data_IF_458215452154
#
_entry.id   IF_458215452154
#
_cell.length_a   1.000
_cell.length_b   1.000
_cell.length_c   1.000
_cell.angle_alpha   90.00
_cell.angle_beta   90.00
_cell.angle_gamma   90.00
#
_symmetry.space_group_name_H-M   'P 1'
#
loop_
_entity.id
_entity.type
_entity.pdbx_description
1 polymer ?
#
# COMPACT_ATOMS: atom_id res chain seq x y z
N UNK A 1 -38.30 19.17 -29.75
CA UNK A 1 -38.42 18.60 -31.13
C UNK A 1 -37.92 16.96 -30.48
N UNK A 2 -37.14 17.05 -29.62
CA UNK A 2 -36.67 15.30 -28.86
C UNK A 2 -37.54 14.67 -28.42
N UNK A 3 -38.81 15.65 -27.74
CA UNK A 3 -39.50 15.30 -26.29
C UNK A 3 -41.17 15.59 -27.41
N UNK A 4 -41.22 15.87 -28.13
CA UNK A 4 -42.37 16.73 -29.15
C UNK A 4 -42.47 15.72 -30.18
N UNK A 5 -42.16 15.27 -30.89
CA UNK A 5 -42.33 14.68 -32.19
C UNK A 5 -42.36 15.73 -33.59
N UNK A 6 -41.63 17.13 -33.16
CA UNK A 6 -42.15 18.89 -34.19
C UNK A 6 -41.01 18.44 -34.74
N UNK A 7 -41.08 18.64 -35.95
CA UNK A 7 -39.69 19.23 -37.22
C UNK A 7 -39.55 20.57 -36.83
N UNK A 8 -38.44 20.69 -36.30
CA UNK A 8 -37.91 22.13 -36.34
C UNK A 8 -36.83 21.99 -37.05
N UNK A 9 -36.19 22.90 -37.74
CA UNK A 9 -34.90 23.65 -38.75
C UNK A 9 -34.24 24.34 -37.47
N UNK A 10 -33.34 23.55 -37.21
CA UNK A 10 -32.27 24.16 -36.73
C UNK A 10 -30.38 23.97 -37.38
N UNK A 11 -29.70 24.96 -37.27
CA UNK A 11 -28.10 25.21 -38.26
C UNK A 11 -27.42 24.26 -37.75
N UNK A 12 -25.96 24.16 -38.16
CA UNK A 12 -25.24 23.42 -38.00
C UNK A 12 -24.86 23.39 -36.89
N UNK A 13 -24.43 24.44 -36.24
CA UNK A 13 -24.04 24.89 -34.96
C UNK A 13 -24.88 24.72 -33.58
N UNK A 14 -26.19 25.21 -33.41
CA UNK A 14 -27.10 24.95 -33.10
C UNK A 14 -27.27 23.12 -32.98
N UNK A 15 -26.96 22.51 -34.15
CA UNK A 15 -26.67 20.90 -33.34
C UNK A 15 -25.74 20.54 -32.50
N UNK A 16 -24.94 20.77 -32.89
CA UNK A 16 -23.14 20.90 -32.42
C UNK A 16 -23.04 21.25 -31.00
N UNK A 17 -23.75 22.46 -30.72
CA UNK A 17 -23.80 22.68 -29.27
C UNK A 17 -24.83 21.83 -28.39
N UNK A 18 -25.83 21.47 -29.31
CA UNK A 18 -27.09 20.50 -28.06
C UNK A 18 -26.03 19.36 -28.21
N UNK A 19 -25.49 18.66 -28.91
CA UNK A 19 -24.97 17.17 -28.89
C UNK A 19 -24.05 16.75 -27.80
N UNK A 20 -23.12 18.23 -28.21
CA UNK A 20 -21.82 18.47 -26.99
C UNK A 20 -22.59 18.21 -25.73
N UNK A 21 -23.43 19.45 -25.73
CA UNK A 21 -24.31 19.44 -23.85
C UNK A 21 -24.86 17.86 -23.52
N UNK A 22 -25.37 17.21 -24.33
CA UNK A 22 -25.93 16.06 -23.75
C UNK A 22 -24.71 14.84 -23.78
N UNK A 23 -23.44 15.22 -24.17
CA UNK A 23 -22.06 14.56 -24.27
C UNK A 23 -21.66 14.57 -22.87
N UNK A 24 -21.42 16.18 -22.26
CA UNK A 24 -21.21 16.31 -21.13
C UNK A 24 -21.93 16.27 -20.33
N UNK A 25 -23.28 16.22 -20.34
CA UNK A 25 -24.51 15.68 -19.02
C UNK A 25 -24.24 14.10 -19.02
N UNK A 26 -23.62 13.48 -19.91
CA UNK A 26 -23.61 11.69 -20.00
C UNK A 26 -24.81 11.08 -21.17
N UNK A 27 -25.46 12.07 -21.22
CA UNK A 27 -26.89 11.53 -21.83
C UNK A 27 -26.70 11.21 -23.69
N UNK A 28 -25.99 10.01 -23.36
CA UNK A 28 -25.49 9.24 -24.88
C UNK A 28 -27.03 9.26 -25.41
N UNK A 29 -27.66 8.55 -25.14
CA UNK A 29 -28.87 8.33 -25.79
C UNK A 29 -29.53 9.42 -26.63
N UNK A 30 -29.95 11.19 -25.84
CA UNK A 30 -30.22 11.49 -26.48
C UNK A 30 -29.44 12.81 -27.87
N UNK A 31 -28.12 12.44 -26.90
CA UNK A 31 -26.55 12.80 -28.25
C UNK A 31 -27.04 12.29 -28.97
N UNK A 32 -27.47 10.74 -29.34
CA UNK A 32 -27.29 9.77 -30.12
C UNK A 32 -28.52 10.36 -31.37
N UNK A 33 -29.44 11.03 -30.63
CA UNK A 33 -30.58 11.25 -31.42
C UNK A 33 -30.67 12.14 -32.15
N UNK A 34 -29.78 13.37 -31.20
CA UNK A 34 -29.98 14.67 -32.05
C UNK A 34 -28.71 14.59 -32.90
N UNK A 35 -27.82 13.85 -32.84
CA UNK A 35 -26.83 13.40 -33.76
C UNK A 35 -27.73 13.03 -35.63
N UNK A 36 -28.81 12.18 -35.36
CA UNK A 36 -29.71 11.39 -36.20
C UNK A 36 -30.15 12.48 -36.72
N UNK A 37 -30.55 13.36 -35.87
CA UNK A 37 -31.66 14.22 -36.96
C UNK A 37 -30.86 15.36 -37.56
N UNK A 38 -29.72 16.01 -36.88
CA UNK A 38 -28.87 16.59 -37.41
C UNK A 38 -28.04 15.98 -38.32
N UNK A 39 -27.85 14.82 -39.36
CA UNK A 39 -27.58 14.33 -40.12
C UNK A 39 -28.49 14.19 -40.99
N UNK A 40 -29.68 14.16 -40.73
CA UNK A 40 -30.99 14.08 -41.38
C UNK A 40 -31.28 15.43 -42.20
N UNK A 41 -30.90 16.53 -41.61
CA UNK A 41 -31.01 17.77 -41.96
C UNK A 41 -30.18 18.17 -42.67
N UNK A 42 -27.95 18.30 -42.36
CA UNK A 42 -27.15 18.24 -42.66
C UNK A 42 -26.49 16.84 -43.09
N UNK A 43 -26.28 16.27 -44.28
CA UNK A 43 -26.18 14.91 -44.10
C UNK A 43 -24.59 14.85 -44.49
N UNK A 44 -24.04 16.02 -45.15
CA UNK A 44 -22.55 16.38 -45.51
C UNK A 44 -21.75 16.88 -44.66
N UNK A 45 -22.38 16.77 -43.44
CA UNK A 45 -21.46 17.62 -41.92
C UNK A 45 -20.57 16.67 -41.76
N UNK A 46 -19.44 17.07 -41.53
CA UNK A 46 -18.00 16.27 -41.23
C UNK A 46 -17.87 16.30 -39.80
N UNK A 47 -18.43 17.52 -39.37
CA UNK A 47 -18.32 17.71 -37.63
C UNK A 47 -19.59 16.75 -36.83
N UNK A 48 -20.65 16.67 -37.37
CA UNK A 48 -21.71 15.98 -36.82
C UNK A 48 -21.25 14.25 -37.16
N UNK A 49 -20.80 14.07 -38.50
CA UNK A 49 -20.17 12.40 -38.44
C UNK A 49 -18.85 12.06 -37.14
N UNK A 50 -18.21 13.13 -36.82
CA UNK A 50 -17.17 12.98 -35.81
C UNK A 50 -17.81 12.82 -34.37
N UNK A 51 -18.70 13.70 -34.16
CA UNK A 51 -19.61 13.46 -33.28
C UNK A 51 -20.07 12.12 -33.11
N UNK A 52 -20.90 11.42 -34.31
CA UNK A 52 -21.40 10.06 -34.55
C UNK A 52 -20.59 9.46 -34.09
N UNK A 53 -19.08 9.20 -34.62
CA UNK A 53 -18.17 8.66 -34.60
C UNK A 53 -17.39 8.23 -32.85
N UNK A 54 -17.32 9.96 -32.07
CA UNK A 54 -17.56 9.51 -30.82
C UNK A 54 -18.69 8.50 -29.89
N UNK A 55 -19.62 9.06 -30.25
CA UNK A 55 -21.08 8.15 -29.35
C UNK A 55 -20.30 6.72 -29.98
N UNK A 56 -20.05 6.14 -30.68
CA UNK A 56 -19.72 5.14 -31.55
C UNK A 56 -18.51 4.24 -30.57
N UNK A 57 -17.31 5.08 -30.32
CA UNK A 57 -16.39 5.05 -29.53
C UNK A 57 -17.06 4.80 -27.90
N UNK A 58 -18.02 5.32 -27.72
CA UNK A 58 -18.53 5.52 -26.01
C UNK A 58 -19.22 4.22 -26.36
N UNK A 59 -20.13 3.99 -27.46
CA UNK A 59 -21.03 2.47 -27.15
C UNK A 59 -20.03 1.03 -27.84
N UNK A 60 -18.72 0.86 -27.74
CA UNK A 60 -18.32 0.03 -27.94
C UNK A 60 -18.29 -0.24 -29.64
N UNK A 61 -18.66 0.29 -30.19
CA UNK A 61 -19.04 0.09 -32.00
C UNK A 61 -17.64 0.40 -32.65
N UNK A 62 -16.15 0.08 -32.06
CA UNK A 62 -15.37 0.70 -32.80
C UNK A 62 -15.03 0.28 -34.70
N UNK A 63 -15.64 -0.98 -34.77
CA UNK A 63 -16.01 -1.16 -36.58
C UNK A 63 -16.84 -0.06 -37.41
N UNK A 64 -17.77 0.73 -36.78
CA UNK A 64 -18.69 1.55 -37.20
C UNK A 64 -17.93 2.81 -36.98
N UNK A 65 -17.11 3.33 -36.09
CA UNK A 65 -16.17 4.21 -35.97
C UNK A 65 -15.22 4.54 -37.31
N UNK A 66 -14.52 3.38 -37.07
CA UNK A 66 -13.63 2.76 -38.07
C UNK A 66 -14.05 3.09 -39.41
N UNK A 67 -15.28 2.82 -39.96
CA UNK A 67 -15.90 2.86 -41.33
C UNK A 67 -16.21 4.19 -41.25
N UNK A 68 -16.97 5.24 -40.87
CA UNK A 68 -16.99 6.61 -40.63
C UNK A 68 -15.84 7.25 -40.80
N UNK A 69 -14.53 7.09 -40.05
CA UNK A 69 -13.71 7.46 -40.07
C UNK A 69 -12.74 7.63 -41.40
N UNK A 70 -13.15 6.48 -42.05
CA UNK A 70 -12.29 6.30 -43.75
C UNK A 70 -13.22 7.14 -44.52
N UNK A 71 -14.29 7.20 -44.21
CA UNK A 71 -15.06 8.02 -45.66
C UNK A 71 -14.90 9.51 -44.80
N UNK A 72 -14.61 10.13 -44.03
CA UNK A 72 -14.38 11.33 -43.72
C UNK A 72 -12.69 11.60 -44.04
N UNK A 73 -11.66 10.80 -44.00
CA UNK A 73 -10.55 10.66 -44.18
C UNK A 73 -10.21 11.13 -45.74
N UNK A 74 -10.99 10.41 -46.75
CA UNK A 74 -11.31 10.59 -48.48
C UNK A 74 -11.72 11.94 -48.66
N UNK A 75 -12.83 12.03 -47.27
CA UNK A 75 -13.19 13.77 -48.10
C UNK A 75 -11.92 15.15 -47.63
N UNK A 76 -11.39 14.89 -46.44
CA UNK A 76 -10.56 15.54 -45.72
C UNK A 76 -9.25 15.16 -45.38
N UNK A 77 -8.26 14.64 -46.05
CA UNK A 77 -6.86 13.82 -45.52
C UNK A 77 -6.43 14.29 -44.74
N UNK A 78 -6.16 15.83 -44.56
CA UNK A 78 -6.09 16.42 -43.39
C UNK A 78 -6.39 16.84 -42.39
N UNK A 79 -7.47 16.46 -42.10
CA UNK A 79 -8.42 16.71 -40.76
C UNK A 79 -7.78 15.88 -39.28
N UNK A 80 -7.16 16.75 -38.45
CA UNK A 80 -6.70 16.13 -37.48
C UNK A 80 -7.65 15.31 -35.98
N UNK A 81 -8.68 16.06 -36.40
CA UNK A 81 -9.86 15.25 -35.02
C UNK A 81 -10.11 13.42 -35.92
N UNK A 82 -9.99 13.31 -37.53
CA UNK A 82 -9.91 11.95 -37.90
C UNK A 82 -8.84 10.97 -37.18
N UNK A 83 -7.23 11.88 -37.35
CA UNK A 83 -6.24 11.13 -36.45
C UNK A 83 -6.57 10.85 -35.16
N UNK A 84 -6.96 12.35 -34.74
CA UNK A 84 -7.31 11.57 -32.97
C UNK A 84 -8.37 10.76 -32.82
N UNK A 85 -9.56 10.26 -33.11
CA UNK A 85 -10.49 9.63 -33.08
C UNK A 85 -9.42 7.93 -33.85
N UNK A 86 -8.83 7.70 -34.63
CA UNK A 86 -8.62 6.81 -34.92
C UNK A 86 -7.33 6.37 -33.73
N UNK A 87 -6.78 7.63 -32.99
CA UNK A 87 -5.48 7.24 -32.39
C UNK A 87 -6.45 6.46 -30.62
N UNK A 88 -7.34 7.09 -30.27
CA UNK A 88 -8.54 6.52 -29.55
C UNK A 88 -8.89 5.23 -29.90
N UNK A 89 -9.57 4.91 -31.08
CA UNK A 89 -9.86 3.10 -31.09
C UNK A 89 -8.93 2.41 -31.22
N UNK A 90 -7.41 3.04 -31.38
CA UNK A 90 -6.43 1.78 -31.20
C UNK A 90 -5.89 1.70 -30.26
N UNK A 91 -6.12 2.92 -28.99
CA UNK A 91 -5.85 2.73 -27.37
C UNK A 91 -6.34 2.28 -27.29
N UNK A 92 -8.06 1.96 -27.41
CA UNK A 92 -8.92 1.64 -26.34
C UNK A 92 -8.48 -0.39 -27.61
N UNK A 93 -8.42 -0.79 -28.35
CA UNK A 93 -8.01 -2.20 -29.15
C UNK A 93 -7.02 -2.71 -28.25
N UNK A 94 -6.09 -1.58 -27.18
CA UNK A 94 -4.36 -2.33 -27.00
C UNK A 94 -3.53 -1.48 -27.75
N UNK A 95 -3.37 -1.35 -29.10
CA UNK A 95 -2.47 -1.15 -29.76
C UNK A 95 -1.90 0.25 -29.45
N UNK A 96 -1.26 0.64 -28.71
CA UNK A 96 -0.80 1.88 -28.05
C UNK A 96 0.68 2.34 -29.04
N UNK A 97 1.03 1.57 -29.83
CA UNK A 97 2.28 1.83 -30.69
C UNK A 97 1.57 2.66 -31.78
N UNK A 98 0.18 1.86 -32.26
CA UNK A 98 0.19 2.71 -33.59
C UNK A 98 -1.05 4.20 -32.98
N UNK A 99 -1.58 4.10 -32.12
CA UNK A 99 -1.93 5.26 -31.72
C UNK A 99 -1.46 6.16 -30.78
N UNK A 100 0.44 6.08 -30.55
CA UNK A 100 1.45 6.85 -30.50
C UNK A 100 1.63 7.58 -32.42
N UNK A 101 1.66 6.84 -33.28
CA UNK A 101 1.97 6.98 -34.67
C UNK A 101 0.85 8.22 -35.16
N UNK A 102 -0.74 7.76 -35.02
CA UNK A 102 -1.73 8.76 -35.22
C UNK A 102 -1.86 10.14 -34.29
N UNK A 103 -1.71 9.79 -33.08
CA UNK A 103 -1.51 11.39 -31.96
C UNK A 103 -0.32 12.65 -32.82
N UNK A 104 0.96 11.55 -32.99
CA UNK A 104 1.67 12.65 -33.43
C UNK A 104 1.54 13.09 -34.96
N UNK A 105 0.86 12.32 -36.05
CA UNK A 105 0.34 12.30 -37.26
C UNK A 105 -1.26 13.68 -37.08
N UNK A 106 -1.60 13.92 -36.07
CA UNK A 106 -2.59 14.58 -35.29
C UNK A 106 -1.87 15.93 -35.29
N UNK A 107 -0.99 15.93 -34.50
CA UNK A 107 0.15 17.30 -34.21
C UNK A 107 0.69 18.04 -35.21
N UNK A 108 0.81 17.13 -36.46
CA UNK A 108 0.99 17.73 -37.57
C UNK A 108 -0.09 18.96 -38.48
N UNK A 109 -1.12 18.52 -37.96
CA UNK A 109 -2.44 19.43 -38.65
C UNK A 109 -3.35 19.69 -37.45
N UNK A 110 -2.90 19.83 -36.41
CA UNK A 110 -3.78 20.58 -35.25
C UNK A 110 -3.00 22.16 -35.04
N UNK A 111 -4.11 22.98 -34.40
CA UNK A 111 -3.40 23.91 -34.11
C UNK A 111 -3.43 23.94 -32.49
N UNK A 112 -4.99 23.63 -31.94
CA UNK A 112 -4.59 23.32 -30.45
C UNK A 112 -3.77 21.72 -30.54
N UNK A 113 -2.70 22.13 -30.07
CA UNK A 113 -1.64 21.12 -29.54
C UNK A 113 -1.87 20.29 -27.97
N UNK A 114 -2.39 20.78 -26.93
CA UNK A 114 -2.24 20.90 -25.81
C UNK A 114 -3.34 19.50 -25.56
N UNK A 115 -4.28 19.46 -25.73
CA UNK A 115 -4.62 18.19 -25.43
C UNK A 115 -4.52 16.91 -26.44
N UNK A 116 -3.91 16.83 -27.29
CA UNK A 116 -3.31 15.95 -28.54
C UNK A 116 -1.71 15.78 -27.82
N UNK A 117 -1.49 16.08 -27.43
CA UNK A 117 -0.29 15.95 -26.41
C UNK A 117 0.11 15.45 -24.89
N UNK A 118 -1.72 15.63 -24.20
CA UNK A 118 -1.75 14.94 -23.60
C UNK A 118 -2.39 13.32 -23.47
N UNK A 119 -3.00 13.50 -24.36
CA UNK A 119 -3.18 12.40 -24.94
C UNK A 119 -1.72 11.17 -25.40
N UNK A 120 -1.18 12.00 -25.96
CA UNK A 120 0.17 11.23 -26.95
C UNK A 120 1.06 11.27 -25.36
N UNK A 121 1.02 11.91 -24.47
CA UNK A 121 1.73 11.69 -23.30
C UNK A 121 1.08 9.91 -22.67
N UNK A 122 -0.78 9.85 -22.49
CA UNK A 122 -0.78 9.04 -21.65
C UNK A 122 -0.40 7.66 -22.86
N UNK A 123 -0.35 7.68 -23.65
CA UNK A 123 -0.22 6.36 -24.59
C UNK A 123 1.28 6.09 -24.48
N UNK A 124 2.20 7.00 -24.36
CA UNK A 124 3.39 7.07 -23.76
C UNK A 124 3.81 6.16 -22.27
N UNK A 125 2.69 6.55 -21.43
CA UNK A 125 2.56 5.59 -20.17
C UNK A 125 2.56 4.37 -20.93
N UNK A 126 0.97 4.02 -21.15
CA UNK A 126 0.97 2.78 -21.50
C UNK A 126 1.82 1.69 -22.18
N UNK A 127 3.00 2.25 -22.63
CA UNK A 127 4.12 1.62 -23.16
C UNK A 127 5.42 1.79 -22.46
N UNK A 128 5.32 2.11 -21.46
CA UNK A 128 6.75 2.66 -20.12
C UNK A 128 7.84 3.32 -20.69
N UNK A 129 7.58 4.09 -21.85
CA UNK A 129 8.06 5.07 -22.32
C UNK A 129 7.95 6.18 -21.42
N UNK A 130 8.55 6.15 -20.40
CA UNK A 130 8.13 7.29 -19.15
C UNK A 130 9.13 8.54 -19.85
N UNK A 131 10.44 8.16 -20.39
CA UNK A 131 11.09 9.99 -21.14
C UNK A 131 9.91 10.52 -22.13
N UNK A 132 9.38 9.96 -23.00
CA UNK A 132 8.71 10.44 -24.08
C UNK A 132 7.88 11.02 -23.46
N UNK A 133 6.84 10.29 -22.51
CA UNK A 133 5.75 10.97 -21.93
C UNK A 133 6.04 11.73 -21.23
N UNK A 134 7.13 11.98 -20.28
CA UNK A 134 7.90 13.23 -19.17
C UNK A 134 8.01 14.64 -20.75
N UNK A 135 8.80 14.65 -21.68
CA UNK A 135 9.06 14.88 -22.54
C UNK A 135 7.34 15.48 -23.59
N UNK A 136 6.71 14.89 -23.27
CA UNK A 136 5.11 15.13 -23.62
C UNK A 136 4.39 16.64 -22.88
N UNK A 137 4.37 15.46 -21.70
CA UNK A 137 3.72 16.49 -20.84
C UNK A 137 4.39 17.80 -20.86
N UNK A 138 5.96 17.67 -20.49
CA UNK A 138 6.34 19.24 -20.53
C UNK A 138 5.62 19.99 -21.65
N UNK A 139 5.74 19.54 -22.43
CA UNK A 139 5.07 20.43 -23.89
C UNK A 139 3.41 20.90 -23.30
N UNK A 140 2.59 20.41 -22.12
CA UNK A 140 1.57 20.79 -21.63
C UNK A 140 1.76 21.80 -20.72
N UNK A 141 2.59 21.51 -19.66
CA UNK A 141 2.57 22.70 -19.12
C UNK A 141 3.90 24.05 -19.71
N UNK A 142 4.50 23.76 -21.13
CA UNK A 142 4.76 24.82 -21.51
C UNK A 142 3.65 26.02 -21.77
N UNK A 143 2.46 25.59 -22.30
CA UNK A 143 1.05 26.15 -22.73
C UNK A 143 0.30 26.57 -21.83
N UNK A 144 -0.03 25.69 -20.60
CA UNK A 144 -0.95 25.86 -19.60
C UNK A 144 0.36 25.26 -17.98
N UNK A 145 0.65 26.66 -17.68
CA UNK A 145 1.67 26.22 -16.47
C UNK A 145 0.90 25.90 -15.34
N UNK A 146 -0.33 26.19 -15.28
CA UNK A 146 -1.62 25.25 -14.42
C UNK A 146 -1.75 23.88 -14.39
N UNK A 147 -1.29 23.12 -15.67
CA UNK A 147 -2.34 21.86 -15.93
C UNK A 147 -1.25 21.21 -14.52
N UNK A 148 -2.30 20.71 -13.42
CA UNK A 148 -1.66 19.46 -12.14
C UNK A 148 -1.61 18.38 -12.68
N UNK A 149 -2.44 18.13 -13.83
CA UNK A 149 -2.37 16.92 -14.20
C UNK A 149 -1.47 16.06 -15.09
N UNK A 150 -0.37 17.56 -15.70
CA UNK A 150 0.70 17.24 -16.53
C UNK A 150 1.59 17.17 -15.65
N UNK A 151 1.37 17.91 -14.78
CA UNK A 151 2.85 18.45 -13.76
C UNK A 151 2.87 16.61 -12.62
N UNK A 152 1.82 16.42 -12.70
CA UNK A 152 2.07 14.97 -11.77
C UNK A 152 2.14 13.85 -12.39
N UNK A 153 2.04 13.39 -14.13
CA UNK A 153 2.45 12.58 -14.74
C UNK A 153 3.70 12.73 -14.97
N UNK A 154 4.10 13.62 -14.99
CA UNK A 154 5.74 14.09 -15.44
C UNK A 154 6.35 13.45 -13.62
N UNK A 155 6.10 14.26 -12.63
CA UNK A 155 6.38 13.66 -11.46
C UNK A 155 6.53 11.92 -12.12
N UNK A 156 5.57 11.55 -11.74
CA UNK A 156 4.95 9.98 -12.18
C UNK A 156 5.78 9.14 -13.00
N UNK A 157 6.52 9.88 -13.87
CA UNK A 157 7.22 9.40 -14.99
C UNK A 157 8.62 9.57 -13.90
N UNK A 158 9.47 10.34 -13.19
CA UNK A 158 10.38 10.48 -12.75
C UNK A 158 10.47 9.02 -11.38
N UNK A 159 9.28 8.78 -11.16
CA UNK A 159 9.41 8.04 -9.50
C UNK A 159 9.67 6.43 -10.25
N UNK A 160 9.19 6.14 -11.46
CA UNK A 160 9.31 5.22 -12.46
C UNK A 160 10.28 4.88 -12.66
N UNK A 161 11.09 5.85 -13.25
CA UNK A 161 12.53 5.73 -13.58
C UNK A 161 13.30 5.66 -12.49
N UNK A 162 12.98 6.23 -10.86
CA UNK A 162 13.88 6.08 -9.66
C UNK A 162 14.30 7.51 -9.88
N UNK A 163 14.24 8.52 -10.62
CA UNK A 163 14.93 9.76 -10.89
C UNK A 163 15.03 10.77 -9.97
N UNK A 164 15.10 10.64 -8.86
CA UNK A 164 14.03 11.16 -8.00
C UNK A 164 14.60 12.74 -7.71
N UNK A 165 15.94 12.78 -7.75
CA UNK A 165 17.10 13.61 -7.90
C UNK A 165 16.65 14.83 -9.26
N UNK A 166 16.59 14.11 -10.69
CA UNK A 166 16.01 14.85 -11.26
C UNK A 166 14.56 15.85 -11.32
N UNK A 167 13.88 14.99 -10.57
CA UNK A 167 12.49 15.38 -10.08
C UNK A 167 12.61 16.46 -9.31
N UNK A 168 13.11 16.14 -8.62
CA UNK A 168 13.87 17.91 -7.56
C UNK A 168 14.17 18.78 -8.45
N UNK A 169 15.19 18.99 -9.02
CA UNK A 169 16.18 19.74 -10.41
C UNK A 169 14.63 20.33 -11.02
N UNK A 170 13.45 19.40 -11.49
CA UNK A 170 12.36 20.12 -12.25
C UNK A 170 11.46 20.52 -11.42
N UNK A 171 11.00 19.88 -9.96
CA UNK A 171 10.06 20.73 -9.57
C UNK A 171 10.56 21.99 -9.09
N UNK A 172 11.86 21.91 -8.46
CA UNK A 172 12.72 23.71 -8.44
C UNK A 172 12.31 24.75 -9.21
N UNK A 173 12.60 24.29 -10.93
CA UNK A 173 12.90 24.76 -11.53
C UNK A 173 11.38 25.67 -12.53
N UNK A 174 10.32 24.69 -12.05
CA UNK A 174 8.73 24.99 -12.23
C UNK A 174 8.90 25.85 -11.35
N UNK A 175 8.50 25.51 -9.55
CA UNK A 175 8.23 26.24 -8.66
C UNK A 175 9.01 28.34 -8.62
N UNK A 176 10.45 28.19 -8.94
CA UNK A 176 10.68 29.47 -9.61
C UNK A 176 9.45 30.41 -10.68
N UNK A 177 8.78 29.89 -11.21
CA UNK A 177 8.00 30.28 -12.78
C UNK A 177 6.87 30.47 -11.36
N UNK A 178 6.35 29.65 -11.05
CA UNK A 178 5.08 29.41 -10.33
C UNK A 178 5.14 29.34 -8.90
N UNK A 179 5.83 30.06 -8.05
CA UNK A 179 5.76 29.58 -6.30
C UNK A 179 4.50 29.42 -5.08
N UNK A 180 3.59 29.86 -6.00
CA UNK A 180 2.16 29.37 -5.62
C UNK A 180 1.35 28.41 -6.07
N UNK A 181 2.11 27.21 -6.62
CA UNK A 181 1.55 26.27 -6.68
C UNK A 181 1.58 25.17 -5.64
N UNK A 182 0.86 24.67 -5.08
CA UNK A 182 0.86 23.95 -3.69
C UNK A 182 1.01 22.58 -3.91
N UNK A 183 0.53 22.06 -5.11
CA UNK A 183 1.00 20.79 -5.45
C UNK A 183 2.56 20.80 -5.60
N UNK A 184 2.95 21.62 -6.88
CA UNK A 184 4.34 21.52 -6.93
C UNK A 184 5.01 21.25 -5.35
N UNK A 185 4.82 22.27 -4.68
CA UNK A 185 5.72 22.03 -3.12
C UNK A 185 5.01 20.81 -2.42
N UNK A 186 4.09 20.00 -3.00
CA UNK A 186 3.97 18.91 -2.26
C UNK A 186 4.56 18.08 -3.00
N UNK A 187 4.69 17.63 -3.90
CA UNK A 187 5.05 16.65 -4.83
C UNK A 187 6.94 16.74 -4.56
N UNK A 188 7.41 18.04 -4.46
CA UNK A 188 9.01 18.51 -4.27
C UNK A 188 9.29 17.97 -2.42
N UNK A 189 8.22 17.65 -1.74
CA UNK A 189 8.32 17.42 -0.26
C UNK A 189 8.12 15.87 -0.44
N UNK A 190 7.50 15.10 -1.14
CA UNK A 190 7.70 13.75 -1.13
C UNK A 190 8.75 13.08 -2.21
N UNK A 191 9.37 13.98 -3.09
CA UNK A 191 10.86 13.38 -3.72
C UNK A 191 11.65 13.86 -2.51
N UNK A 192 11.41 14.68 -1.87
CA UNK A 192 12.44 14.78 -0.37
C UNK A 192 12.49 13.72 0.46
N UNK A 193 11.32 13.11 1.08
CA UNK A 193 10.92 12.30 1.66
C UNK A 193 11.37 11.01 1.16
N UNK A 194 10.86 10.77 -0.08
CA UNK A 194 11.54 9.07 -0.71
C UNK A 194 13.19 9.06 -0.64
N UNK A 195 13.90 10.10 -0.33
CA UNK A 195 15.22 10.31 -0.22
C UNK A 195 15.69 10.85 1.46
N UNK A 196 15.04 10.30 1.76
CA UNK A 196 15.03 10.57 3.66
C UNK A 196 15.82 11.52 4.00
N UNK A 197 15.55 12.80 3.46
CA UNK A 197 15.61 14.26 3.43
C UNK A 197 14.38 14.82 3.77
N UNK A 198 14.27 14.66 5.28
CA UNK A 198 12.87 14.94 5.97
C UNK A 198 12.82 16.38 6.39
N UNK A 199 14.12 16.88 6.73
CA UNK A 199 13.94 18.65 6.55
C UNK A 199 13.71 19.73 5.87
N UNK A 200 13.97 19.49 4.40
CA UNK A 200 13.47 19.63 3.05
C UNK A 200 12.41 19.14 3.05
N UNK A 201 12.31 17.87 3.17
CA UNK A 201 10.32 17.78 2.98
C UNK A 201 9.49 17.53 3.74
N UNK A 202 9.38 18.42 4.96
CA UNK A 202 9.03 18.78 5.84
C UNK A 202 8.62 20.72 5.64
N UNK A 203 9.91 21.07 4.89
CA UNK A 203 9.89 22.73 5.06
C UNK A 203 8.89 22.63 2.94
N UNK A 204 9.36 21.58 2.45
CA UNK A 204 8.38 21.81 1.19
C UNK A 204 6.66 21.32 1.29
N UNK A 205 6.24 20.72 2.51
CA UNK A 205 5.01 20.83 2.92
C UNK A 205 4.56 21.78 3.50
N UNK A 206 5.41 22.53 4.58
CA UNK A 206 4.95 23.56 5.18
C UNK A 206 4.97 24.86 3.93
N UNK A 207 5.08 24.71 3.26
CA UNK A 207 4.89 25.88 2.08
C UNK A 207 3.59 25.26 1.21
N UNK A 208 3.43 23.82 0.89
CA UNK A 208 2.04 23.60 0.40
C UNK A 208 1.05 23.67 1.06
N UNK A 209 1.00 23.97 2.76
CA UNK A 209 -0.08 24.13 3.41
C UNK A 209 -0.30 25.55 3.91
N UNK A 210 0.69 26.30 3.60
CA UNK A 210 0.84 27.98 3.72
C UNK A 210 -0.31 28.27 2.57
N UNK A 211 -0.21 28.35 1.48
CA UNK A 211 -0.46 28.34 -0.07
C UNK A 211 -1.50 28.07 -0.04
N UNK A 212 -2.13 26.38 0.67
CA UNK A 212 -3.20 26.18 0.18
C UNK A 212 -3.82 25.51 1.85
N UNK A 213 -4.53 26.44 2.38
CA UNK A 213 -4.99 25.67 4.08
C UNK A 213 -5.55 24.39 4.40
N UNK A 214 -6.55 24.73 3.32
CA UNK A 214 -7.28 23.19 2.93
C UNK A 214 -6.93 22.06 2.13
N UNK A 215 -5.06 22.02 2.08
CA UNK A 215 -4.62 21.40 0.99
C UNK A 215 -4.11 19.99 2.05
N UNK A 216 -5.15 19.32 2.27
CA UNK A 216 -5.43 18.15 3.32
C UNK A 216 -4.29 17.18 3.20
N UNK A 217 -3.96 16.92 1.73
CA UNK A 217 -3.07 16.14 1.29
C UNK A 217 -1.37 16.25 2.06
N UNK A 218 -1.19 17.62 1.73
CA UNK A 218 -0.09 18.46 2.25
C UNK A 218 0.11 18.38 3.77
N UNK A 219 -0.91 18.24 4.66
CA UNK A 219 -0.94 18.05 6.47
C UNK A 219 -0.79 16.54 6.76
N UNK A 220 -1.65 15.78 5.62
CA UNK A 220 -1.04 14.02 5.71
C UNK A 220 0.75 14.03 5.70
N UNK A 221 1.43 14.39 4.75
CA UNK A 221 2.58 14.16 4.14
C UNK A 221 3.67 14.88 5.58
N UNK A 222 3.18 15.89 5.75
CA UNK A 222 3.98 16.79 6.92
C UNK A 222 3.70 15.63 8.30
N UNK A 223 2.34 15.36 8.62
CA UNK A 223 2.44 14.39 9.85
C UNK A 223 3.44 13.31 9.96
N UNK A 224 3.25 12.68 8.24
CA UNK A 224 4.66 11.90 8.67
C UNK A 224 5.71 11.98 8.12
N UNK A 225 5.79 12.80 7.77
CA UNK A 225 7.42 13.61 8.15
C UNK A 225 8.11 13.87 9.85
N UNK A 226 7.13 14.33 9.79
CA UNK A 226 7.23 14.72 11.66
C UNK A 226 7.59 13.95 12.47
N UNK A 227 6.72 12.66 11.88
CA UNK A 227 6.94 11.12 12.77
C UNK A 227 8.27 10.98 12.54
N UNK A 228 8.86 10.86 10.75
CA UNK A 228 10.25 10.29 10.96
C UNK A 228 11.07 11.33 11.84
N UNK A 229 10.95 12.54 12.04
CA UNK A 229 11.54 13.70 12.61
C UNK A 229 11.57 13.14 14.50
N UNK A 230 10.77 11.97 14.84
CA UNK A 230 10.10 12.05 15.91
C UNK A 230 9.45 13.21 17.11
N UNK A 231 9.08 14.08 15.97
CA UNK A 231 8.34 15.12 16.52
C UNK A 231 6.84 15.07 16.31
N UNK A 232 6.20 14.13 17.37
CA UNK A 232 5.13 13.15 17.26
C UNK A 232 3.82 14.33 17.73
N UNK A 233 4.59 15.07 18.55
CA UNK A 233 3.32 16.39 19.11
C UNK A 233 3.03 17.10 17.92
N UNK A 234 3.60 17.90 17.37
CA UNK A 234 3.66 18.03 16.43
C UNK A 234 3.14 17.59 14.68
N UNK A 235 3.27 16.06 14.83
CA UNK A 235 2.94 15.03 13.96
C UNK A 235 0.98 14.64 14.08
N UNK A 236 0.99 14.59 15.51
CA UNK A 236 -0.78 14.93 16.09
C UNK A 236 -1.38 16.36 15.90
N UNK A 237 -0.71 16.92 15.87
CA UNK A 237 -1.85 18.38 15.40
C UNK A 237 -2.06 18.40 13.94
N UNK A 238 -1.05 18.19 12.83
CA UNK A 238 -1.56 17.90 11.70
C UNK A 238 -2.45 16.52 10.93
N UNK A 239 -2.22 15.78 12.05
CA UNK A 239 -3.28 14.99 11.71
C UNK A 239 -4.34 15.34 12.12
N UNK A 240 -4.35 16.13 13.05
CA UNK A 240 -6.07 16.43 13.53
C UNK A 240 -6.58 17.45 12.72
N UNK A 241 -6.06 18.40 12.00
CA UNK A 241 -5.66 19.38 10.93
C UNK A 241 -6.78 19.04 9.89
N UNK A 242 -6.06 17.64 9.18
CA UNK A 242 -6.59 16.20 8.05
C UNK A 242 -8.39 16.15 8.62
N UNK A 243 -8.07 15.60 10.07
CA UNK A 243 -10.02 15.44 10.37
C UNK A 243 -10.97 16.27 10.37
N UNK A 244 -10.69 17.51 10.68
CA UNK A 244 -10.98 19.12 10.53
C UNK A 244 -11.88 19.48 9.28
N UNK A 245 -10.54 19.22 8.21
CA UNK A 245 -10.68 19.02 6.97
C UNK A 245 -11.45 18.31 6.02
N UNK A 246 -11.53 17.52 6.49
CA UNK A 246 -12.28 15.81 5.10
C UNK A 246 -12.71 14.72 6.63
N UNK A 247 -13.14 14.12 6.12
CA UNK A 247 -13.62 12.95 6.92
C UNK A 247 -12.44 12.32 7.64
N UNK A 248 -12.29 11.92 8.85
CA UNK A 248 -11.66 11.01 9.98
C UNK A 248 -11.76 9.76 9.17
N UNK A 249 -10.20 9.00 8.87
CA UNK A 249 -10.18 7.91 8.68
C UNK A 249 -9.50 7.19 9.84
N UNK A 250 -9.89 5.75 9.73
CA UNK A 250 -9.18 4.89 10.13
C UNK A 250 -7.76 4.95 10.53
N UNK A 251 -7.03 5.36 9.26
CA UNK A 251 -5.63 5.52 8.71
C UNK A 251 -5.25 6.65 9.72
N UNK A 252 -6.05 7.51 9.45
CA UNK A 252 -5.28 9.05 10.31
C UNK A 252 -5.23 8.30 12.06
N UNK A 253 -6.56 8.07 12.39
CA UNK A 253 -6.74 7.53 13.72
C UNK A 253 -5.30 6.62 14.48
N UNK A 254 -5.16 5.66 13.40
CA UNK A 254 -4.15 5.03 13.87
C UNK A 254 -3.07 5.56 13.78
N UNK A 255 -2.82 6.46 13.35
CA UNK A 255 -1.18 7.37 13.04
C UNK A 255 -1.60 8.28 14.28
N UNK A 256 -2.24 8.46 15.08
CA UNK A 256 -2.52 9.29 16.22
C UNK A 256 -2.30 8.52 17.37
N UNK A 257 -3.08 7.75 17.25
CA UNK A 257 -2.39 6.31 18.24
C UNK A 257 -1.07 5.97 18.38
N UNK A 258 -0.63 5.97 17.45
CA UNK A 258 0.99 5.34 17.40
C UNK A 258 1.89 6.30 18.09
N UNK A 259 1.44 7.45 17.56
CA UNK A 259 2.05 8.95 17.95
C UNK A 259 2.18 9.21 19.40
N UNK A 260 0.68 8.42 20.60
CA UNK A 260 0.44 8.94 21.16
C UNK A 260 1.43 7.73 22.21
N UNK A 261 1.60 6.35 21.71
CA UNK A 261 2.50 5.32 22.36
C UNK A 261 3.79 5.69 22.33
N UNK A 262 4.31 6.38 21.12
CA UNK A 262 5.49 6.66 21.09
C UNK A 262 5.90 8.00 22.38
N UNK A 263 4.54 8.76 22.58
CA UNK A 263 5.03 10.04 23.51
C UNK A 263 4.81 9.08 24.73
N UNK A 264 4.94 7.77 25.04
CA UNK A 264 4.00 7.04 26.53
C UNK A 264 2.80 7.34 27.03
N UNK A 265 2.13 8.00 26.29
CA UNK A 265 0.86 8.36 26.77
C UNK A 265 -0.26 7.29 25.98
N UNK A 266 -0.52 6.18 26.81
CA UNK A 266 -0.97 5.23 26.55
C UNK A 266 -2.86 5.14 26.74
N UNK A 267 -3.22 5.96 27.82
CA UNK A 267 -4.55 5.89 27.21
C UNK A 267 -5.33 7.00 26.31
N UNK A 268 -4.87 7.82 25.79
CA UNK A 268 -5.27 8.42 24.36
C UNK A 268 -4.91 7.66 23.38
N UNK A 269 -3.69 6.68 23.28
CA UNK A 269 -3.38 5.93 22.35
C UNK A 269 -4.25 4.63 22.14
N UNK A 270 -4.73 4.33 23.30
CA UNK A 270 -5.93 3.52 23.25
C UNK A 270 -7.53 3.74 22.80
N UNK A 271 -7.59 5.42 23.52
CA UNK A 271 -8.34 5.56 22.99
C UNK A 271 -8.93 5.84 21.17
N UNK A 272 -7.48 6.43 20.65
CA UNK A 272 -7.58 6.85 19.01
C UNK A 272 -7.30 5.11 18.82
N UNK A 273 -6.99 4.08 19.23
CA UNK A 273 -6.80 3.00 18.54
C UNK A 273 -8.11 2.67 18.51
N UNK A 274 -9.09 2.54 19.75
CA UNK A 274 -10.37 2.23 19.81
C UNK A 274 -11.54 2.81 18.02
N UNK A 275 -11.03 4.19 17.83
CA UNK A 275 -11.53 5.07 16.98
C UNK A 275 -11.07 4.60 15.64
N UNK A 276 -9.83 4.47 15.47
CA UNK A 276 -9.81 3.73 14.29
C UNK A 276 -10.12 2.42 13.87
N UNK A 277 -10.68 1.26 15.09
CA UNK A 277 -11.39 -0.06 14.26
C UNK A 277 -12.58 0.26 14.41
N UNK A 278 -13.24 1.48 15.65
CA UNK A 278 -14.99 1.85 14.78
C UNK A 278 -14.67 2.44 13.64
N UNK A 279 -14.09 3.30 13.20
CA UNK A 279 -14.22 3.70 12.10
C UNK A 279 -13.80 2.52 10.54
N UNK A 280 -12.87 1.77 10.94
CA UNK A 280 -13.20 0.65 9.81
C UNK A 280 -12.99 -0.63 10.68
N UNK A 281 -13.94 -1.92 11.21
CA UNK A 281 -13.84 -2.60 11.94
C UNK A 281 -13.00 -3.91 11.04
N UNK A 282 -12.29 -3.99 9.90
CA UNK A 282 -11.86 -4.87 9.02
C UNK A 282 -10.14 -4.33 9.22
N UNK A 283 -9.83 -3.36 10.02
CA UNK A 283 -8.15 -2.86 10.00
C UNK A 283 -7.73 -3.58 10.99
N UNK A 284 -6.91 -4.79 10.96
CA UNK A 284 -6.58 -5.72 11.44
C UNK A 284 -5.02 -5.33 12.17
N UNK A 285 -4.50 -4.01 11.83
CA UNK A 285 -3.55 -3.81 12.76
C UNK A 285 -3.72 -2.90 13.68
N UNK A 286 -4.96 -2.37 13.80
CA UNK A 286 -5.52 -1.39 14.74
C UNK A 286 -5.90 -2.44 16.12
N UNK A 287 -6.77 -2.77 16.12
CA UNK A 287 -6.58 -4.50 16.93
C UNK A 287 -5.99 -5.04 17.33
N UNK A 288 -4.31 -5.20 16.05
CA UNK A 288 -3.05 -5.78 16.72
C UNK A 288 -2.32 -4.77 18.13
N UNK A 289 -2.61 -3.39 17.48
CA UNK A 289 -1.92 -2.19 18.44
C UNK A 289 -2.78 -2.54 19.80
N UNK A 290 -3.93 -2.47 20.02
CA UNK A 290 -5.19 -2.71 21.10
C UNK A 290 -4.59 -3.85 21.72
N UNK A 291 -4.42 -4.88 21.11
CA UNK A 291 -3.54 -6.05 21.55
C UNK A 291 -2.23 -6.05 22.57
N UNK A 292 -1.37 -5.37 21.45
CA UNK A 292 0.31 -5.39 22.33
C UNK A 292 -0.31 -4.25 23.51
N UNK A 293 -0.99 -3.39 23.57
CA UNK A 293 -0.70 -2.34 24.65
C UNK A 293 -1.17 -3.30 25.83
N UNK A 294 -2.62 -3.88 26.05
CA UNK A 294 -3.08 -4.74 27.06
C UNK A 294 -2.61 -5.83 27.43
N UNK A 295 -1.57 -6.60 26.53
CA UNK A 295 -0.75 -7.44 26.55
C UNK A 295 1.02 -6.76 27.89
N UNK A 296 1.09 -5.98 27.33
CA UNK A 296 2.01 -5.00 28.05
C UNK A 296 1.67 -4.34 29.00
N UNK A 297 0.84 -4.11 29.29
CA UNK A 297 -0.14 -3.85 30.61
C UNK A 297 -0.61 -5.25 31.44
N UNK A 298 -0.24 -6.32 31.07
CA UNK A 298 -0.42 -7.54 31.37
C UNK A 298 -2.23 -7.70 31.92
N UNK A 299 -3.28 -6.89 30.65
CA UNK A 299 -4.40 -7.50 30.70
C UNK A 299 -4.73 -8.22 29.96
N UNK A 300 -4.01 -9.62 29.83
CA UNK A 300 -4.31 -10.49 29.18
C UNK A 300 -5.54 -11.17 28.64
N UNK A 301 -6.49 -10.55 29.19
CA UNK A 301 -8.08 -10.89 29.08
C UNK A 301 -8.42 -10.35 27.95
N UNK A 302 -8.64 -8.55 27.70
CA UNK A 302 -8.51 -7.47 26.49
C UNK A 302 -7.19 -8.01 25.39
N UNK A 303 -6.60 -8.34 25.71
CA UNK A 303 -4.93 -8.41 25.24
C UNK A 303 -5.83 -10.21 24.00
N UNK A 304 -6.64 -11.12 24.62
CA UNK A 304 -6.99 -12.18 23.70
C UNK A 304 -8.38 -11.73 23.44
N UNK A 305 -8.93 -10.87 23.81
CA UNK A 305 -10.38 -10.25 22.87
C UNK A 305 -9.80 -9.74 21.60
N UNK A 306 -8.59 -9.11 21.64
CA UNK A 306 -8.19 -7.83 20.24
C UNK A 306 -7.96 -8.71 19.27
N UNK A 307 -6.85 -9.71 19.90
CA UNK A 307 -5.93 -10.29 19.34
C UNK A 307 -7.42 -11.56 18.39
N UNK A 308 -8.42 -11.75 18.64
CA UNK A 308 -9.08 -12.79 18.20
C UNK A 308 -9.56 -11.89 17.31
N UNK A 309 -10.18 -10.85 17.02
CA UNK A 309 -10.82 -9.55 16.32
C UNK A 309 -9.59 -9.81 14.60
N UNK A 310 -8.19 -9.16 15.44
CA UNK A 310 -7.31 -9.28 14.41
C UNK A 310 -7.16 -10.53 13.17
N UNK A 311 -7.02 -11.55 14.10
CA UNK A 311 -6.82 -13.27 13.18
C UNK A 311 -8.40 -13.47 12.57
N UNK A 312 -9.37 -12.65 13.31
CA UNK A 312 -10.70 -13.31 11.90
C UNK A 312 -10.50 -12.58 10.80
N UNK A 313 -9.67 -11.22 10.58
CA UNK A 313 -9.82 -10.43 9.58
C UNK A 313 -8.59 -11.01 8.44
N UNK A 314 -6.97 -11.30 9.26
CA UNK A 314 -6.23 -11.82 8.65
C UNK A 314 -5.53 -12.85 9.16
N UNK A 315 -6.49 -14.52 9.12
CA UNK A 315 -6.00 -15.59 9.85
C UNK A 315 -4.52 -15.79 8.78
N UNK A 316 -3.83 -15.65 7.99
CA UNK A 316 -2.80 -16.11 7.30
C UNK A 316 -1.45 -15.37 8.04
N UNK A 317 -1.94 -14.27 9.26
CA UNK A 317 -0.80 -13.32 9.47
C UNK A 317 0.00 -14.55 10.64
N UNK A 318 1.36 -14.90 10.55
CA UNK A 318 1.94 -15.99 11.59
C UNK A 318 1.73 -15.04 12.59
N UNK A 319 2.20 -13.79 12.54
CA UNK A 319 2.67 -12.74 14.01
C UNK A 319 1.09 -13.01 14.85
N UNK A 320 0.34 -12.83 14.16
CA UNK A 320 -1.14 -12.86 15.13
C UNK A 320 -1.12 -14.17 15.76
N UNK A 321 -0.55 -15.11 15.24
CA UNK A 321 -0.95 -16.56 15.80
C UNK A 321 0.14 -16.55 17.18
N UNK A 322 1.54 -16.34 16.35
CA UNK A 322 1.82 -16.32 17.81
C UNK A 322 1.95 -15.45 18.96
N UNK A 323 0.96 -14.45 18.42
CA UNK A 323 0.67 -13.05 19.94
C UNK A 323 -0.17 -13.79 20.37
N UNK A 324 -0.92 -14.65 19.94
CA UNK A 324 -2.42 -15.76 20.80
C UNK A 324 -1.98 -16.32 21.49
N UNK A 325 -1.07 -16.93 21.20
CA UNK A 325 -0.44 -18.18 21.68
C UNK A 325 -0.04 -17.44 23.14
N UNK A 326 1.17 -16.92 22.59
CA UNK A 326 1.59 -15.87 23.68
C UNK A 326 0.52 -15.71 25.16
N UNK A 327 -0.64 -14.71 24.76
CA UNK A 327 -1.46 -14.05 25.47
C UNK A 327 -2.27 -15.77 26.32
N UNK A 328 -2.49 -16.81 25.32
CA UNK A 328 -3.18 -18.19 25.91
C UNK A 328 -2.44 -18.41 27.32
N UNK A 329 -0.96 -18.88 27.05
CA UNK A 329 0.03 -18.99 27.79
C UNK A 329 -0.19 -18.55 28.85
N UNK A 330 0.01 -16.87 29.47
CA UNK A 330 0.12 -16.54 29.87
C UNK A 330 -1.44 -16.40 31.50
N UNK A 331 -2.45 -16.91 30.59
CA UNK A 331 -4.05 -16.96 31.03
C UNK A 331 -3.93 -18.21 31.30
N UNK A 332 -2.89 -19.16 30.89
CA UNK A 332 -2.79 -20.68 31.26
C UNK A 332 -3.76 -21.48 30.41
N UNK A 333 -4.09 -20.81 29.50
CA UNK A 333 -5.15 -21.75 28.00
C UNK A 333 -3.70 -22.22 27.57
N UNK A 334 -3.69 -23.53 27.84
CA UNK A 334 -2.54 -24.14 26.77
C UNK A 334 -2.88 -24.52 25.67
N UNK A 335 -4.48 -25.31 25.62
CA UNK A 335 -4.45 -26.37 24.36
C UNK A 335 -5.05 -24.56 23.17
N UNK A 336 -5.44 -23.73 23.62
CA UNK A 336 -5.24 -22.28 22.86
C UNK A 336 -3.94 -22.27 22.06
N UNK A 337 -2.93 -21.92 23.11
CA UNK A 337 -1.40 -21.55 23.10
C UNK A 337 -0.84 -22.74 21.95
N UNK A 338 -1.01 -24.11 22.18
CA UNK A 338 -1.21 -25.31 21.24
C UNK A 338 -1.31 -24.66 19.72
N UNK A 339 -2.84 -24.62 20.20
CA UNK A 339 -3.17 -24.12 18.43
C UNK A 339 -2.79 -22.94 17.84
N UNK A 340 -2.26 -21.65 18.78
CA UNK A 340 -1.84 -20.99 17.96
C UNK A 340 0.08 -20.94 17.87
N UNK A 341 0.72 -22.00 18.20
CA UNK A 341 2.00 -21.90 18.02
C UNK A 341 1.64 -23.33 16.63
N UNK A 342 0.87 -24.02 16.45
CA UNK A 342 0.87 -24.86 15.77
C UNK A 342 0.12 -24.44 14.30
N UNK A 343 -0.09 -23.67 14.29
CA UNK A 343 -1.00 -22.51 13.08
C UNK A 343 0.28 -22.02 12.63
N UNK A 344 1.05 -21.48 13.57
CA UNK A 344 2.55 -20.41 12.92
C UNK A 344 3.43 -21.56 12.41
N UNK A 345 3.45 -22.76 12.74
CA UNK A 345 4.61 -23.58 12.03
C UNK A 345 3.26 -24.25 10.79
N UNK A 346 2.64 -24.26 10.80
CA UNK A 346 1.76 -24.86 9.55
C UNK A 346 1.41 -23.67 8.58
N UNK A 347 1.76 -22.22 8.54
CA UNK A 347 1.84 -20.60 7.97
C UNK A 347 2.93 -20.83 7.49
N UNK A 348 4.40 -21.56 7.78
CA UNK A 348 5.61 -21.89 7.22
C UNK A 348 6.71 -21.30 8.61
N UNK A 349 6.46 -20.46 9.57
CA UNK A 349 6.83 -19.35 10.46
C UNK A 349 7.39 -20.50 11.24
N UNK A 350 8.54 -21.26 10.76
CA UNK A 350 9.98 -22.39 11.36
C UNK A 350 10.58 -21.40 12.03
N UNK A 351 10.09 -20.41 12.99
CA UNK A 351 10.41 -19.20 14.11
C UNK A 351 11.61 -20.32 15.25
N UNK A 352 12.91 -20.01 16.26
CA UNK A 352 13.04 -21.18 17.01
C UNK A 352 12.20 -20.70 18.17
N UNK A 353 11.50 -20.19 18.24
CA UNK A 353 10.34 -19.14 19.52
C UNK A 353 8.98 -19.94 18.97
N UNK A 354 8.49 -20.29 17.94
CA UNK A 354 7.37 -21.54 17.93
C UNK A 354 7.76 -22.82 17.97
N UNK A 355 8.73 -23.18 18.16
CA UNK A 355 9.14 -24.27 18.33
C UNK A 355 9.35 -24.61 20.07
N UNK A 356 10.41 -23.79 20.30
CA UNK A 356 10.52 -24.07 22.44
C UNK A 356 9.05 -23.25 22.65
N UNK A 357 8.62 -22.45 22.08
CA UNK A 357 6.94 -22.21 22.75
C UNK A 357 6.21 -23.77 22.82
N UNK A 358 5.88 -24.25 22.08
CA UNK A 358 5.00 -25.84 21.55
C UNK A 358 5.59 -26.37 22.15
N UNK A 359 7.13 -26.84 22.41
CA UNK A 359 8.07 -27.77 23.66
C UNK A 359 7.92 -27.90 24.73
N UNK A 360 7.78 -26.17 25.32
CA UNK A 360 7.73 -26.21 26.94
C UNK A 360 6.44 -26.77 27.01
N UNK A 361 5.37 -26.05 26.42
CA UNK A 361 3.53 -26.59 26.51
C UNK A 361 3.76 -27.94 26.59
N UNK A 362 4.35 -28.60 25.61
CA UNK A 362 4.35 -30.47 25.97
C UNK A 362 4.91 -30.41 26.81
N UNK A 363 6.28 -30.55 27.69
CA UNK A 363 7.17 -30.81 28.53
C UNK A 363 6.15 -30.19 30.01
N UNK A 364 5.63 -29.58 30.19
CA UNK A 364 4.77 -28.59 31.54
C UNK A 364 3.55 -29.88 31.21
N UNK A 365 2.95 -29.77 30.07
CA UNK A 365 1.77 -30.93 29.94
C UNK A 365 2.19 -32.44 30.71
N UNK A 366 3.35 -32.99 30.79
CA UNK A 366 3.84 -34.18 30.71
C UNK A 366 4.31 -34.59 29.53
N UNK A 367 3.80 -34.19 28.07
CA UNK A 367 3.67 -34.73 26.90
C UNK A 367 5.27 -35.02 26.12
N UNK A 368 5.50 -35.35 26.76
CA UNK A 368 7.27 -35.96 26.50
C UNK A 368 7.84 -36.00 24.80
N UNK A 369 6.76 -37.34 24.90
CA UNK A 369 7.22 -37.51 23.59
C UNK A 369 6.84 -36.72 22.35
N UNK A 370 5.35 -35.71 22.25
CA UNK A 370 5.36 -34.70 21.29
C UNK A 370 6.40 -33.81 21.41
N UNK A 371 6.89 -33.06 22.77
CA UNK A 371 7.71 -31.95 23.40
C UNK A 371 9.26 -32.64 22.44
N UNK A 372 9.43 -33.58 22.09
CA UNK A 372 10.45 -34.52 21.89
C UNK A 372 10.57 -34.42 19.63
N UNK A 373 9.74 -34.85 19.30
CA UNK A 373 9.38 -34.83 18.55
C UNK A 373 8.96 -32.99 17.52
N UNK A 374 8.49 -32.17 18.60
CA UNK A 374 8.83 -30.86 18.00
C UNK A 374 10.16 -30.09 17.69
N UNK A 375 11.10 -30.47 19.04
CA UNK A 375 12.12 -30.27 19.49
C UNK A 375 13.41 -31.07 17.97
N UNK A 376 13.05 -32.04 17.82
CA UNK A 376 13.83 -32.52 16.43
C UNK A 376 13.31 -31.95 15.13
N UNK A 377 12.53 -31.45 15.39
CA UNK A 377 12.12 -30.79 14.19
C UNK A 377 12.67 -29.33 14.11
N UNK A 378 12.67 -28.88 15.02
CA UNK A 378 13.34 -27.17 15.39
C UNK A 378 15.17 -28.03 15.36
N UNK A 379 15.66 -29.05 15.53
CA UNK A 379 17.05 -29.27 15.79
C UNK A 379 17.64 -29.63 14.06
N UNK A 380 16.71 -30.33 13.20
CA UNK A 380 16.85 -30.61 12.10
C UNK A 380 17.85 -28.43 11.04
N UNK A 381 16.77 -27.38 11.46
CA UNK A 381 16.63 -26.50 11.23
C UNK A 381 17.78 -25.35 11.92
N UNK A 382 17.96 -25.56 13.09
CA UNK A 382 18.80 -24.67 14.44
C UNK A 382 20.05 -25.97 14.90
N UNK A 383 20.80 -26.36 14.23
CA UNK A 383 22.24 -27.36 14.46
C UNK A 383 22.79 -26.89 16.09
N UNK A 384 23.18 -25.89 15.57
CA UNK A 384 23.76 -24.93 17.12
C UNK A 384 23.13 -23.88 17.71
N UNK A 385 21.76 -24.51 18.72
CA UNK A 385 20.79 -23.25 19.31
C UNK A 385 21.00 -23.93 20.76
N UNK A 386 21.56 -23.71 21.92
CA UNK A 386 21.57 -23.58 23.10
C UNK A 386 20.15 -24.27 23.89
N UNK A 387 19.49 -23.14 22.99
CA UNK A 387 18.09 -23.29 23.57
C UNK A 387 17.26 -24.78 23.12
N UNK A 388 17.54 -25.40 22.26
CA UNK A 388 17.78 -26.88 21.54
C UNK A 388 18.17 -27.92 22.74
N UNK A 389 19.31 -27.84 22.66
CA UNK A 389 20.10 -28.07 23.44
C UNK A 389 19.94 -29.05 24.46
N UNK A 390 20.11 -27.94 25.57
CA UNK A 390 19.24 -28.15 26.68
C UNK A 390 18.16 -28.75 26.77
N UNK A 391 16.91 -28.09 25.82
CA UNK A 391 16.01 -28.99 26.61
C UNK A 391 15.49 -30.20 25.69
N UNK A 392 16.72 -30.90 24.65
CA UNK A 392 16.65 -32.24 24.37
C UNK A 392 17.48 -32.83 25.75
N UNK A 393 18.56 -32.60 25.86
CA UNK A 393 19.00 -33.39 27.12
C UNK A 393 18.20 -33.54 28.08
N UNK A 394 17.07 -31.97 28.44
CA UNK A 394 15.98 -32.64 30.07
C UNK A 394 14.85 -33.71 29.44
N UNK A 395 14.58 -33.66 27.98
CA UNK A 395 13.69 -34.84 27.72
C UNK A 395 14.40 -36.18 27.93
N UNK A 396 15.19 -36.14 27.08
CA UNK A 396 16.33 -37.21 27.01
C UNK A 396 16.89 -38.48 28.46
N UNK A 397 16.68 -37.13 29.54
CA UNK A 397 16.79 -37.52 31.09
C UNK A 397 15.59 -38.39 31.33
N UNK A 398 14.49 -37.14 30.89
CA UNK A 398 13.00 -38.26 31.38
C UNK A 398 12.61 -39.31 30.69
N UNK A 399 13.22 -39.46 29.39
CA UNK A 399 12.98 -40.51 28.44
C UNK A 399 13.93 -41.51 28.85
N UNK A 400 14.70 -41.80 30.07
CA UNK A 400 16.02 -43.09 30.56
C UNK A 400 17.09 -42.92 29.46
N UNK A 401 17.48 -41.89 28.67
CA UNK A 401 18.37 -42.24 27.62
C UNK A 401 19.63 -41.14 28.16
N UNK A 402 19.97 -41.91 29.03
CA UNK A 402 21.25 -40.41 29.59
C UNK A 402 22.35 -40.61 29.19
N UNK A 403 22.69 -41.47 28.14
CA UNK A 403 23.97 -41.23 27.22
C UNK A 403 23.12 -39.86 26.19
N UNK A 404 22.67 -39.66 25.80
CA UNK A 404 22.48 -38.95 24.93
C UNK A 404 22.01 -37.76 25.49
N UNK A 405 21.52 -38.37 26.58
CA UNK A 405 20.71 -36.60 27.70
C UNK A 405 22.55 -35.94 27.92
N UNK A 406 23.45 -36.79 28.43
CA UNK A 406 24.60 -35.93 29.17
C UNK A 406 25.28 -35.16 27.42
N UNK A 407 25.50 -36.35 26.36
CA UNK A 407 26.02 -35.34 25.11
C UNK A 407 25.44 -34.38 24.79
N UNK A 408 24.21 -34.18 24.57
CA UNK A 408 23.24 -32.93 24.61
C UNK A 408 24.19 -31.86 25.33
N UNK A 409 23.64 -32.33 26.57
CA UNK A 409 24.48 -30.81 27.59
C UNK A 409 25.23 -30.63 27.33
N UNK A 410 26.72 -31.34 27.39
CA UNK A 410 27.86 -31.24 27.08
C UNK A 410 27.60 -30.23 25.73
N UNK A 411 26.79 -30.56 25.04
CA UNK A 411 26.79 -29.31 23.78
C UNK A 411 26.51 -28.08 23.61
N UNK A 412 25.30 -27.75 24.63
CA UNK A 412 24.53 -26.97 25.17
C UNK A 412 25.16 -26.16 26.16
N UNK A 413 26.25 -26.51 26.69
CA UNK A 413 27.23 -25.78 28.01
C UNK A 413 28.30 -25.30 27.33
N UNK A 414 28.89 -25.95 25.88
CA UNK A 414 29.79 -25.30 24.90
C UNK A 414 29.41 -24.37 24.17
N UNK A 415 28.09 -24.28 23.91
CA UNK A 415 27.51 -22.98 23.19
C UNK A 415 26.76 -21.91 23.82
N UNK A 416 26.48 -22.03 24.75
CA UNK A 416 25.76 -21.11 26.18
C UNK A 416 25.89 -21.76 27.18
N UNK A 417 26.72 -21.27 28.06
CA UNK A 417 26.60 -22.03 29.64
C UNK A 417 25.59 -21.12 30.24
N UNK A 418 25.61 -19.87 30.74
CA UNK A 418 24.42 -19.45 31.15
C UNK A 418 23.42 -19.87 30.76
N UNK A 419 23.21 -20.37 29.98
CA UNK A 419 21.76 -20.94 29.75
C UNK A 419 20.86 -22.09 30.09
N UNK A 420 21.77 -22.86 30.92
CA UNK A 420 21.69 -24.10 31.45
C UNK A 420 20.30 -23.53 33.00
N UNK A 421 19.98 -22.29 33.06
CA UNK A 421 18.97 -22.00 33.92
C UNK A 421 17.46 -22.63 33.77
N UNK A 422 17.63 -22.87 32.43
CA UNK A 422 16.04 -23.56 31.86
C UNK A 422 16.08 -24.69 32.28
N UNK A 423 17.06 -25.70 32.34
CA UNK A 423 16.79 -27.23 33.00
C UNK A 423 16.36 -26.92 34.37
N UNK A 424 16.54 -26.30 35.30
CA UNK A 424 15.76 -25.64 36.29
C UNK A 424 14.40 -25.44 36.74
N UNK A 425 13.96 -24.58 35.28
CA UNK A 425 12.71 -24.19 35.25
C UNK A 425 11.70 -25.22 34.51
N UNK A 426 12.00 -25.96 33.36
CA UNK A 426 11.31 -26.97 32.89
C UNK A 426 11.77 -28.41 33.44
N UNK A 427 13.19 -28.45 33.90
CA UNK A 427 13.12 -30.26 33.87
C UNK A 427 13.77 -30.30 35.28
N UNK A 428 12.75 -29.17 36.64
CA UNK A 428 13.77 -29.16 37.78
C UNK A 428 14.23 -30.76 38.56
N UNK A 429 14.08 -31.86 38.51
CA UNK A 429 14.08 -33.23 38.84
C UNK A 429 15.54 -33.39 38.07
N UNK A 430 15.68 -33.30 36.60
CA UNK A 430 17.22 -33.43 36.15
C UNK A 430 17.87 -32.13 36.68
N UNK A 431 17.53 -31.18 36.84
CA UNK A 431 18.30 -30.60 37.10
C UNK A 431 19.62 -30.64 38.89
N UNK A 432 18.38 -31.39 39.52
CA UNK A 432 19.07 -32.04 40.59
C UNK A 432 19.43 -33.28 40.76
N UNK A 433 19.35 -33.70 39.79
CA UNK A 433 20.64 -34.81 39.50
C UNK A 433 21.97 -34.72 39.84
N UNK A 434 22.48 -35.59 40.57
CA UNK A 434 23.98 -35.37 41.41
C UNK A 434 24.95 -35.47 40.11
N UNK A 435 24.79 -36.27 39.08
CA UNK A 435 25.59 -36.70 37.84
C UNK A 435 25.29 -34.57 37.25
N UNK A 436 23.93 -34.45 36.75
CA UNK A 436 24.11 -33.16 36.14
C UNK A 436 24.68 -31.87 36.68
N UNK A 437 24.52 -32.05 38.21
CA UNK A 437 25.16 -31.07 39.00
C UNK A 437 26.66 -30.90 39.28
N UNK A 438 27.02 -31.91 39.10
CA UNK A 438 28.32 -32.24 39.28
C UNK A 438 29.53 -31.93 37.72
N UNK A 439 28.46 -32.21 36.54
CA UNK A 439 28.90 -32.05 35.36
C UNK A 439 29.06 -30.11 35.37
N UNK A 440 27.87 -29.45 35.64
CA UNK A 440 27.96 -28.01 35.67
C UNK A 440 28.91 -27.55 36.24
N UNK A 441 28.83 -27.92 37.73
CA UNK A 441 29.91 -27.44 38.52
C UNK A 441 31.53 -27.22 37.80
N UNK A 442 31.40 -28.37 37.28
CA UNK A 442 33.05 -28.83 36.70
C UNK A 442 33.58 -27.86 35.82
N UNK A 443 32.00 -27.86 34.99
CA UNK A 443 32.70 -26.79 33.64
C UNK A 443 32.42 -25.44 33.78
N UNK A 444 31.72 -24.86 35.07
CA UNK A 444 31.87 -23.54 35.94
C UNK A 444 33.67 -23.74 35.88
N UNK A 445 33.93 -24.18 36.91
CA UNK A 445 35.54 -24.52 37.44
C UNK A 445 36.64 -24.36 35.84
N UNK A 446 36.56 -25.10 35.07
CA UNK A 446 36.83 -25.00 33.59
C UNK A 446 37.24 -23.57 33.01
N UNK A 447 36.09 -23.28 33.15
CA UNK A 447 36.24 -21.48 32.52
C UNK A 447 36.90 -20.52 33.74
N UNK A 448 36.83 -20.70 35.23
CA UNK A 448 37.15 -19.78 35.71
C UNK A 448 38.71 -19.83 35.61
#
# INVERSE_FOLDING_TARGET
>A
MLKTNSIYFFDLVEFEEIIIHYLDAGKHALAKKAIKLGLQQHPASIDLKLLQVEIYVIEDKLDKASMTLRIIERLEPNNDEVFIQKASISSKKGNHIKAIELFKKALTFTDDKADVWSLLGMEYLYVDDFKNARLTFQKCIKVDVEDYAALYNIVYCFDMEKEHKAAIVYLNSYIDVNPYCEVAWHQLGRQYFILEMYTEALSSFDYAVLIDESFVGGYLEKAKTLEHLAQYKEAIGNYLITIDLDDATAFVYLRIGECYEKLENVDEAISYYKKAVHEDPFLDKGWMMLTNIHYQNKNYQKAAYYISKAIKIEDHNSEYWRRYAEINLKLNFYEEAITGFEKCLALNDASLENFIGLSDIFSFLGQFNDAFNILMKAFKIYKNAAEIEYRLAGLFFILNKEKYAMSHLVTAMKIDYDYHIILRELFPVVFDASGVQKLLSNYKKAME
#
